data_IF_530894463641
#
_entry.id   IF_530894463641
#
_cell.length_a   1.000
_cell.length_b   1.000
_cell.length_c   1.000
_cell.angle_alpha   90.00
_cell.angle_beta   90.00
_cell.angle_gamma   90.00
#
_symmetry.space_group_name_H-M   'P 1'
#
loop_
_entity.id
_entity.type
_entity.pdbx_description
1 polymer ?
#
# COMPACT_ATOMS: atom_id res chain seq x y z
N UNK A 1 11.88 -6.74 -13.51
CA UNK A 1 12.62 -6.39 -12.56
C UNK A 1 12.70 -4.99 -11.61
N UNK A 2 12.19 -5.22 -10.01
CA UNK A 2 11.88 -3.40 -9.78
C UNK A 2 13.06 -3.03 -9.48
N UNK A 3 14.03 -2.07 -10.36
CA UNK A 3 15.04 -1.16 -10.64
C UNK A 3 14.91 -0.16 -9.22
N UNK A 4 13.72 0.45 -9.49
CA UNK A 4 13.44 1.69 -8.45
C UNK A 4 12.05 1.66 -7.48
N UNK A 5 11.77 1.89 -6.50
CA UNK A 5 10.34 1.97 -6.17
C UNK A 5 11.14 3.25 -5.58
N UNK A 6 9.57 3.87 -4.67
CA UNK A 6 9.26 5.17 -4.36
C UNK A 6 7.95 5.36 -3.83
N UNK A 7 7.75 6.14 -2.72
CA UNK A 7 6.59 6.38 -2.35
C UNK A 7 6.16 7.76 -2.02
N UNK A 8 4.81 7.90 -2.02
CA UNK A 8 4.11 9.53 -1.20
C UNK A 8 3.20 8.55 -0.22
N UNK A 9 3.39 9.50 1.05
CA UNK A 9 2.40 8.71 1.91
C UNK A 9 2.04 9.76 2.83
N UNK A 10 0.78 9.87 3.33
CA UNK A 10 0.45 11.35 4.32
C UNK A 10 -0.31 10.14 5.47
N UNK A 11 0.06 10.61 6.92
CA UNK A 11 -0.09 9.67 7.62
C UNK A 11 0.88 9.74 8.81
N UNK A 12 1.17 8.98 9.98
CA UNK A 12 1.64 8.76 10.94
C UNK A 12 3.59 8.59 10.87
N UNK A 13 4.51 8.44 11.84
CA UNK A 13 5.56 7.97 11.08
C UNK A 13 5.52 6.54 10.79
N UNK A 14 4.85 5.98 11.72
CA UNK A 14 4.50 4.70 11.41
C UNK A 14 4.50 3.94 10.24
N UNK A 15 3.61 4.96 9.20
CA UNK A 15 2.94 4.91 7.95
C UNK A 15 4.33 5.30 7.22
N UNK A 16 5.30 6.21 7.50
CA UNK A 16 6.21 6.26 6.31
C UNK A 16 6.96 5.62 6.70
N UNK A 17 7.56 4.95 8.08
CA UNK A 17 8.64 4.02 7.63
C UNK A 17 8.43 2.87 7.15
N UNK A 18 6.94 2.36 7.34
CA UNK A 18 6.76 1.08 6.64
C UNK A 18 6.89 1.10 4.95
N UNK A 19 6.07 2.27 4.93
CA UNK A 19 6.69 2.37 2.96
C UNK A 19 7.93 2.38 2.86
N UNK A 20 8.43 3.56 3.30
CA UNK A 20 10.07 3.34 3.20
C UNK A 20 11.01 2.47 3.51
N UNK A 21 10.70 1.66 4.01
CA UNK A 21 11.30 0.16 4.23
C UNK A 21 10.56 -0.71 3.38
N UNK A 22 9.99 -0.62 3.06
CA UNK A 22 9.15 -1.70 1.85
C UNK A 22 10.12 -1.27 0.59
N UNK A 23 10.08 0.10 -0.06
CA UNK A 23 10.57 0.22 -1.27
C UNK A 23 12.59 -0.22 -0.95
N UNK A 24 12.75 -0.03 -0.16
CA UNK A 24 14.05 -1.05 -0.05
C UNK A 24 13.81 -2.85 -0.09
N UNK A 25 13.12 -3.03 0.23
CA UNK A 25 12.88 -4.62 0.78
C UNK A 25 12.54 -5.04 -1.30
N UNK A 26 11.95 -4.03 -1.73
CA UNK A 26 11.42 -4.77 -3.18
C UNK A 26 12.34 -4.64 -4.41
N UNK A 27 13.44 -3.66 -3.67
CA UNK A 27 14.50 -3.17 -4.99
C UNK A 27 14.97 -4.62 -5.32
N UNK A 28 15.40 -4.74 -6.64
CA UNK A 28 15.59 -6.09 -7.55
C UNK A 28 14.76 -7.43 -7.46
N UNK A 29 13.83 -7.52 -6.84
CA UNK A 29 12.76 -8.84 -6.95
C UNK A 29 11.67 -8.41 -8.25
N UNK A 30 11.62 -9.52 -8.62
CA UNK A 30 10.95 -9.93 -9.57
C UNK A 30 9.00 -9.36 -8.83
N UNK A 31 8.57 -9.38 -9.65
CA UNK A 31 6.94 -8.60 -9.47
C UNK A 31 6.24 -10.23 -9.04
N UNK A 32 6.38 -10.95 -9.03
CA UNK A 32 6.26 -12.43 -8.09
C UNK A 32 6.74 -12.57 -7.02
N UNK A 33 7.98 -12.40 -6.74
CA UNK A 33 8.86 -12.42 -5.56
C UNK A 33 8.03 -10.96 -4.47
N UNK A 34 8.19 -9.90 -5.48
CA UNK A 34 7.70 -8.86 -4.20
C UNK A 34 6.29 -8.64 -4.20
N UNK A 35 5.55 -9.61 -5.20
CA UNK A 35 4.24 -9.89 -4.51
C UNK A 35 3.99 -10.52 -3.05
N UNK A 36 4.73 -11.34 -2.99
CA UNK A 36 5.30 -11.90 -1.54
C UNK A 36 5.39 -11.34 -0.40
N UNK A 37 5.73 -10.19 -0.73
CA UNK A 37 6.05 -9.52 0.53
C UNK A 37 4.51 -9.39 1.67
N UNK A 38 5.25 -9.78 3.00
CA UNK A 38 4.69 -9.64 3.46
C UNK A 38 3.98 -8.13 4.20
N UNK A 39 2.73 -7.70 5.01
CA UNK A 39 2.89 -6.91 6.06
C UNK A 39 3.70 -6.85 7.44
N UNK A 40 3.38 -8.17 7.84
CA UNK A 40 4.21 -9.11 9.04
C UNK A 40 5.90 -8.13 8.64
N UNK A 41 6.29 -9.37 7.59
CA UNK A 41 7.88 -9.01 7.18
C UNK A 41 8.27 -7.49 7.44
N UNK A 42 7.18 -6.26 6.73
CA UNK A 42 7.32 -5.35 6.72
C UNK A 42 7.26 -4.90 8.16
N UNK A 43 6.38 -4.94 8.68
CA UNK A 43 6.44 -4.42 10.50
C UNK A 43 7.36 -4.94 10.88
N UNK A 44 8.12 -5.84 10.82
CA UNK A 44 9.06 -6.24 11.49
C UNK A 44 10.76 -6.07 10.79
N UNK A 45 10.47 -5.41 9.94
CA UNK A 45 11.67 -4.71 9.07
C UNK A 45 12.35 -3.03 10.04
N UNK A 46 10.69 -2.84 10.24
CA UNK A 46 11.24 -1.34 11.26
C UNK A 46 10.68 -1.66 12.59
N UNK A 47 11.56 -2.88 13.11
CA UNK A 47 11.73 -3.46 14.63
C UNK A 47 10.68 -3.89 15.36
N UNK A 48 9.69 -4.00 14.57
CA UNK A 48 7.98 -4.29 15.49
C UNK A 48 7.38 -3.04 15.35
N UNK A 49 6.01 -3.19 15.46
CA UNK A 49 4.94 -2.02 15.87
C UNK A 49 3.98 -2.58 16.58
N UNK A 50 3.59 -1.67 17.44
CA UNK A 50 2.16 -2.03 18.43
C UNK A 50 0.95 -2.37 17.97
N UNK A 51 0.16 -3.84 18.29
CA UNK A 51 -1.18 -3.64 18.02
C UNK A 51 -1.69 -2.87 17.16
N UNK A 52 -2.11 -1.77 17.56
CA UNK A 52 -2.82 -0.48 16.95
C UNK A 52 -2.40 -0.57 15.49
N UNK A 53 -1.11 -0.32 15.31
CA UNK A 53 -0.45 0.25 14.11
C UNK A 53 0.07 -0.33 13.06
N UNK A 54 -0.39 -1.60 13.22
CA UNK A 54 -0.39 -3.09 12.49
C UNK A 54 -0.48 -2.49 11.13
N UNK A 55 -1.83 -1.78 11.01
CA UNK A 55 -2.50 -1.05 9.79
C UNK A 55 -1.60 -0.66 8.61
N UNK A 56 -0.47 0.25 9.51
CA UNK A 56 0.58 1.45 8.69
C UNK A 56 1.50 0.23 7.28
N UNK A 57 1.68 -1.48 7.83
CA UNK A 57 2.55 -2.64 7.32
C UNK A 57 1.29 -2.63 6.20
N UNK A 58 0.07 -3.15 6.59
CA UNK A 58 -0.81 -3.93 5.61
C UNK A 58 -1.18 -2.53 4.60
N UNK A 59 -0.97 -0.91 4.77
CA UNK A 59 -1.43 -0.31 3.74
C UNK A 59 -0.21 -0.31 3.15
N UNK A 60 0.73 -0.34 3.66
CA UNK A 60 2.16 -0.01 2.77
C UNK A 60 2.48 -1.24 1.38
N UNK A 61 1.80 -2.87 2.02
CA UNK A 61 1.33 -4.00 0.87
C UNK A 61 0.11 -3.27 -0.21
N UNK A 62 -0.48 -3.14 0.53
CA UNK A 62 -1.72 -3.15 -0.18
C UNK A 62 -1.73 -1.85 -1.67
N UNK A 63 -0.70 -0.89 -1.18
CA UNK A 63 -0.15 0.04 -2.09
C UNK A 63 0.25 -0.70 -3.11
N UNK A 64 2.06 -1.57 -2.63
CA UNK A 64 3.02 -2.51 -3.42
C UNK A 64 1.81 -3.25 -4.46
N UNK A 65 1.30 -3.97 -3.97
CA UNK A 65 -0.02 -4.31 -4.86
C UNK A 65 -0.18 -4.33 -5.92
N UNK A 66 -1.28 -3.11 -5.22
CA UNK A 66 -1.96 -2.12 -6.17
C UNK A 66 -1.11 -1.78 -7.44
N UNK A 67 0.06 -1.63 -6.90
CA UNK A 67 0.89 -0.78 -8.34
C UNK A 67 1.67 -2.34 -9.06
N UNK A 68 1.74 -3.01 -8.48
CA UNK A 68 2.01 -4.25 -9.81
C UNK A 68 0.89 -4.89 -10.38
N UNK A 69 -0.85 -4.71 -9.68
CA UNK A 69 -1.56 -4.91 -10.61
C UNK A 69 -1.72 -3.63 -12.08
N UNK A 70 -1.91 -2.49 -11.60
CA UNK A 70 -1.40 -1.15 -12.28
C UNK A 70 -0.79 -1.35 -13.52
N UNK A 71 0.47 -1.95 -13.03
CA UNK A 71 1.32 -2.19 -13.89
C UNK A 71 1.07 -3.12 -15.07
N UNK A 72 0.42 -4.10 -14.58
CA UNK A 72 0.01 -5.32 -15.28
C UNK A 72 -0.86 -5.09 -16.21
N UNK A 73 -1.79 -3.69 -15.81
CA UNK A 73 -3.15 -3.41 -16.34
C UNK A 73 -2.83 -2.56 -17.99
N UNK A 74 -2.06 -1.91 -17.36
CA UNK A 74 -1.14 -1.05 -18.48
C UNK A 74 -0.36 -1.91 -19.43
N UNK A 75 -0.03 -2.76 -19.25
CA UNK A 75 1.36 -4.34 -20.21
C UNK A 75 -0.18 -4.80 -20.88
N UNK A 76 -1.54 -4.46 -20.63
CA UNK A 76 -2.24 -5.41 -21.20
C UNK A 76 -1.93 -7.27 -21.13
N UNK A 77 -1.44 -7.37 -20.08
CA UNK A 77 -1.46 -9.11 -19.49
C UNK A 77 -1.61 -9.32 -18.21
N UNK A 78 -2.16 -10.38 -17.80
CA UNK A 78 -2.40 -10.40 -16.33
C UNK A 78 -1.23 -11.98 -16.08
N UNK A 79 -0.50 -12.15 -15.42
CA UNK A 79 0.57 -13.46 -15.47
C UNK A 79 -0.52 -14.50 -14.57
N UNK A 80 -0.14 -15.68 -14.61
CA UNK A 80 -1.22 -16.70 -13.75
C UNK A 80 -1.15 -16.50 -12.42
N UNK A 81 0.36 -16.20 -11.70
CA UNK A 81 0.34 -16.08 -10.17
C UNK A 81 -0.44 -14.84 -9.86
N UNK A 82 -1.14 -14.07 -10.54
CA UNK A 82 -1.87 -12.53 -9.88
C UNK A 82 -2.88 -13.04 -9.81
N UNK A 83 -3.70 -13.12 -8.45
CA UNK A 83 -5.11 -13.22 -8.33
C UNK A 83 -5.76 -12.35 -8.68
N UNK A 84 -7.26 -13.16 -9.47
CA UNK A 84 -8.35 -12.11 -10.00
C UNK A 84 -8.60 -11.04 -8.80
N UNK A 85 -9.05 -11.36 -7.57
CA UNK A 85 -9.46 -10.84 -6.61
C UNK A 85 -8.58 -9.94 -5.97
N UNK A 86 -9.44 -9.26 -4.96
CA UNK A 86 -8.18 -7.97 -3.95
C UNK A 86 -7.70 -8.83 -2.59
N UNK A 87 -6.65 -8.35 -2.39
CA UNK A 87 -6.33 -8.73 -1.38
C UNK A 87 -6.95 -8.54 0.19
N UNK A 88 -6.60 -8.40 0.98
CA UNK A 88 -7.18 -8.40 2.33
C UNK A 88 -6.17 -6.54 2.57
N UNK A 89 -4.88 -6.74 2.28
CA UNK A 89 -4.48 -5.61 2.28
C UNK A 89 -4.82 -4.52 1.17
N UNK A 90 -5.12 -4.94 -0.15
CA UNK A 90 -5.73 -3.65 -0.95
C UNK A 90 -7.18 -3.31 -0.61
N UNK A 91 -7.71 -4.74 0.30
CA UNK A 91 -9.47 -3.64 0.57
C UNK A 91 -8.89 -2.84 1.54
N UNK A 92 -8.23 -3.09 2.54
CA UNK A 92 -8.03 -1.94 3.85
C UNK A 92 -7.33 -0.60 3.00
N UNK A 93 -6.53 -0.63 1.85
CA UNK A 93 -5.73 0.48 1.91
C UNK A 93 -7.21 1.26 0.70
N UNK A 94 -7.80 0.27 -0.16
CA UNK A 94 -9.59 1.58 -0.65
C UNK A 94 -9.87 1.98 0.38
N UNK A 95 -10.33 1.11 1.44
CA UNK A 95 -11.59 1.27 2.12
C UNK A 95 -10.93 2.72 2.82
N UNK A 96 -9.52 2.84 2.99
CA UNK A 96 -9.46 4.31 3.80
C UNK A 96 -9.61 4.82 2.75
N UNK A 97 -8.99 5.04 1.44
CA UNK A 97 -8.97 6.05 0.47
C UNK A 97 -10.26 6.36 0.04
N UNK A 98 -11.40 5.73 0.48
CA UNK A 98 -12.58 5.90 0.10
C UNK A 98 -13.59 6.81 1.56
N UNK A 99 -12.62 6.67 2.38
CA UNK A 99 -13.07 7.16 4.28
C UNK A 99 -12.60 8.81 4.17
N UNK A 100 -11.31 8.75 3.50
CA UNK A 100 -10.54 9.60 3.66
C UNK A 100 -11.41 11.07 1.88
N UNK A 101 -11.87 10.01 0.80
CA UNK A 101 -12.75 11.07 0.04
C UNK A 101 -13.77 11.23 0.88
N UNK A 102 -14.29 10.78 1.23
CA UNK A 102 -15.76 11.19 1.97
C UNK A 102 -15.45 12.01 3.04
N UNK A 103 -14.63 12.04 3.60
CA UNK A 103 -14.34 13.31 4.82
C UNK A 103 -13.88 14.56 4.69
N UNK A 104 -12.58 14.18 3.65
CA UNK A 104 -12.65 15.66 2.52
C UNK A 104 -14.11 16.36 1.58
N UNK A 105 -14.87 15.29 1.67
CA UNK A 105 -15.73 15.81 0.77
C UNK A 105 -17.24 16.78 1.60
N UNK A 106 -17.17 16.40 2.67
CA UNK A 106 -17.36 16.58 4.24
C UNK A 106 -17.07 18.11 4.62
N UNK A 107 -15.93 18.24 4.75
CA UNK A 107 -15.33 19.27 4.69
C UNK A 107 -15.37 20.14 4.08
N UNK A 108 -14.60 20.01 2.80
CA UNK A 108 -15.32 21.01 1.84
C UNK A 108 -16.51 21.37 1.58
N UNK A 109 -17.74 20.52 2.17
CA UNK A 109 -18.93 20.83 2.51
C UNK A 109 -19.23 21.83 3.53
N UNK A 110 -18.36 21.78 4.29
CA UNK A 110 -18.42 22.55 5.55
C UNK A 110 -17.86 23.79 5.45
N UNK A 111 -17.10 23.78 4.78
CA UNK A 111 -16.07 24.87 4.69
C UNK A 111 -17.04 25.98 3.33
N UNK A 112 -17.72 25.23 2.52
CA UNK A 112 -18.73 26.18 1.57
C UNK A 112 -20.04 27.09 2.08
N UNK A 113 -20.11 26.75 3.78
CA UNK A 113 -21.41 27.09 4.03
C UNK A 113 -21.30 28.13 5.49
N UNK A 114 -19.77 28.57 4.74
CA UNK A 114 -19.14 30.25 5.59
C UNK A 114 -19.21 31.26 4.43
#
# INVERSE_FOLDING_TARGET
VIVKASFESYGCAANIATSSILTEMVKGKKLDEAWKTSWKTVSNEVGGLPAVKFHCGILAVGALRRAIRQYYKMKGSTPEWLPSELTFEEKQALEEEELAKILAKKIGEFEGEI
#
